data_IF_469382222257
#
_entry.id   IF_469382222257
#
_cell.length_a   1.000
_cell.length_b   1.000
_cell.length_c   1.000
_cell.angle_alpha   90.00
_cell.angle_beta   90.00
_cell.angle_gamma   90.00
#
_symmetry.space_group_name_H-M   'P 1'
#
loop_
_entity.id
_entity.type
_entity.pdbx_description
1 polymer ?
#
# COMPACT_ATOMS: atom_id res chain seq x y z
N UNK A 1 7.04 8.82 28.32
CA UNK A 1 6.92 7.83 27.33
C UNK A 1 7.37 6.54 27.67
N UNK A 2 6.84 5.51 27.90
CA UNK A 2 7.68 3.76 28.08
C UNK A 2 7.78 3.21 26.22
N UNK A 3 8.76 2.15 26.88
CA UNK A 3 9.05 1.55 25.44
C UNK A 3 8.50 -0.31 26.08
N UNK A 4 8.14 -0.77 24.82
CA UNK A 4 8.52 -2.70 25.14
C UNK A 4 8.85 -3.34 24.16
N UNK A 5 9.30 -4.55 24.18
CA UNK A 5 9.69 -5.24 23.27
C UNK A 5 8.53 -5.89 22.48
N UNK A 6 8.24 -6.04 21.43
CA UNK A 6 7.67 -6.83 20.52
C UNK A 6 7.64 -8.05 19.54
N UNK A 7 9.28 -7.74 19.37
CA UNK A 7 9.84 -9.13 18.27
C UNK A 7 11.70 -8.23 18.92
N UNK A 8 11.84 -9.33 19.04
CA UNK A 8 13.78 -8.97 19.32
C UNK A 8 14.78 -9.96 18.80
N UNK A 9 15.33 -9.96 17.69
CA UNK A 9 16.10 -10.53 16.57
C UNK A 9 17.76 -11.05 17.71
N UNK A 10 17.96 -9.39 18.20
CA UNK A 10 19.53 -9.70 19.23
C UNK A 10 19.61 -8.12 18.89
N UNK A 11 20.95 -7.55 19.89
CA UNK A 11 21.24 -6.43 19.81
C UNK A 11 20.63 -5.33 19.17
N UNK A 12 20.17 -4.12 19.14
CA UNK A 12 20.22 -2.96 18.37
C UNK A 12 21.36 -2.21 17.26
N UNK A 13 22.91 -3.31 17.82
CA UNK A 13 23.60 -2.54 17.23
C UNK A 13 24.10 -3.37 15.65
N UNK A 14 23.22 -4.33 15.81
CA UNK A 14 23.69 -6.00 14.61
C UNK A 14 21.92 -6.29 14.43
N UNK A 15 20.83 -5.22 14.56
CA UNK A 15 19.45 -5.24 13.99
C UNK A 15 18.78 -3.97 13.53
N UNK A 16 18.51 -3.72 12.98
CA UNK A 16 17.65 -2.05 12.56
C UNK A 16 15.82 -2.22 13.08
N UNK A 17 15.93 -1.00 14.14
CA UNK A 17 14.73 -1.27 15.47
C UNK A 17 13.69 -0.03 14.02
N UNK A 18 12.45 -1.02 14.18
CA UNK A 18 10.99 -0.51 14.16
C UNK A 18 10.19 -0.24 15.23
N UNK A 19 9.93 0.97 15.53
CA UNK A 19 9.26 1.55 16.86
C UNK A 19 7.50 2.12 16.50
N UNK A 20 6.73 1.25 16.49
CA UNK A 20 5.90 1.70 16.80
C UNK A 20 5.56 3.10 17.85
N UNK A 21 4.90 4.56 17.50
CA UNK A 21 4.45 5.23 18.15
C UNK A 21 2.99 5.22 18.33
N UNK A 22 2.42 5.40 19.80
CA UNK A 22 1.14 5.50 19.96
C UNK A 22 0.53 6.99 19.62
N UNK A 23 -0.09 7.36 18.61
CA UNK A 23 -0.95 8.75 18.49
C UNK A 23 -2.65 8.14 18.19
N UNK A 24 -3.15 9.14 19.52
CA UNK A 24 -4.82 9.13 19.20
C UNK A 24 -5.19 8.13 20.39
N UNK A 25 -4.40 7.42 21.03
CA UNK A 25 -4.51 6.53 22.05
C UNK A 25 -4.24 7.38 23.51
N UNK A 26 -5.85 6.82 24.53
CA UNK A 26 -5.64 7.70 25.64
C UNK A 26 -5.10 6.58 26.82
N UNK A 27 -4.31 7.42 27.83
CA UNK A 27 -3.85 6.31 29.14
C UNK A 27 -4.81 5.13 29.40
N UNK A 28 -5.71 5.48 29.63
CA UNK A 28 -6.65 4.03 30.11
C UNK A 28 -6.87 3.32 28.25
N UNK A 29 -6.64 3.17 27.22
CA UNK A 29 -6.00 2.68 26.08
C UNK A 29 -4.76 2.29 25.97
N UNK A 30 -3.68 2.14 27.03
CA UNK A 30 -2.43 1.67 26.57
C UNK A 30 -2.63 -0.12 25.92
N UNK A 31 -3.41 -0.49 26.69
CA UNK A 31 -3.30 -2.07 26.68
C UNK A 31 -3.60 -1.92 24.84
N UNK A 32 -4.73 -1.25 24.57
CA UNK A 32 -5.34 -1.69 23.02
C UNK A 32 -4.12 -1.31 22.15
N UNK A 33 -3.34 -0.55 22.02
CA UNK A 33 -2.34 0.35 21.49
C UNK A 33 -1.25 -0.95 21.19
N UNK A 34 -0.83 -1.54 22.98
CA UNK A 34 0.10 -2.38 22.49
C UNK A 34 -0.61 -3.73 21.90
N UNK A 35 -1.85 -4.19 22.25
CA UNK A 35 -2.32 -5.35 21.68
C UNK A 35 -2.47 -5.30 19.08
N UNK A 36 -2.59 -3.38 19.41
CA UNK A 36 -2.58 -2.96 17.72
C UNK A 36 -1.35 -3.28 17.56
N UNK A 37 -0.31 -2.66 17.95
CA UNK A 37 0.90 -2.82 17.70
C UNK A 37 1.26 -4.62 17.92
N UNK A 38 1.08 -5.06 18.67
CA UNK A 38 1.34 -6.55 18.59
C UNK A 38 0.73 -7.65 17.36
N UNK A 39 -0.32 -7.12 16.88
CA UNK A 39 -1.04 -7.99 15.77
C UNK A 39 -0.19 -7.50 14.64
N UNK A 40 0.53 -6.22 14.17
CA UNK A 40 0.41 -5.27 13.10
C UNK A 40 2.09 -6.19 13.12
N UNK A 41 3.12 -6.49 14.44
CA UNK A 41 4.28 -7.07 14.69
C UNK A 41 4.01 -8.10 14.11
N UNK A 42 3.13 -9.02 14.66
CA UNK A 42 2.64 -10.46 13.90
C UNK A 42 2.60 -10.51 12.97
N UNK A 43 1.71 -9.88 11.81
CA UNK A 43 1.46 -9.53 10.62
C UNK A 43 2.88 -9.00 9.92
N UNK A 44 3.42 -8.72 10.16
CA UNK A 44 5.12 -8.42 9.27
C UNK A 44 6.26 -9.74 9.65
N UNK A 45 6.37 -10.24 10.94
CA UNK A 45 7.54 -11.07 10.86
C UNK A 45 7.33 -12.51 11.53
N UNK A 46 5.73 -12.90 11.92
CA UNK A 46 5.39 -14.37 12.01
C UNK A 46 5.84 -15.30 10.95
N UNK A 47 5.88 -16.71 10.85
CA UNK A 47 6.58 -17.46 9.78
C UNK A 47 5.52 -17.33 8.58
N UNK A 48 4.38 -16.79 8.78
CA UNK A 48 3.82 -16.52 7.28
C UNK A 48 3.57 -14.78 7.35
N UNK A 49 4.13 -13.72 7.41
CA UNK A 49 3.97 -12.39 7.12
C UNK A 49 5.09 -12.35 6.59
N UNK A 50 4.67 -11.02 6.14
CA UNK A 50 5.13 -10.38 4.85
C UNK A 50 6.73 -9.92 4.54
N UNK A 51 7.40 -10.11 5.93
CA UNK A 51 8.82 -9.37 6.04
C UNK A 51 9.70 -10.81 6.82
N UNK A 52 9.22 -11.64 7.17
CA UNK A 52 9.70 -13.24 7.87
C UNK A 52 10.95 -13.62 7.47
N UNK A 53 11.21 -13.56 6.17
CA UNK A 53 12.44 -13.51 5.52
C UNK A 53 13.70 -12.77 5.71
N UNK A 54 13.19 -11.53 6.58
CA UNK A 54 14.33 -10.32 7.30
C UNK A 54 14.28 -10.12 8.57
N UNK A 55 13.22 -11.00 9.27
CA UNK A 55 12.91 -10.72 10.48
C UNK A 55 14.00 -11.24 11.51
N UNK A 56 14.88 -11.91 11.02
CA UNK A 56 16.07 -12.01 11.94
C UNK A 56 17.08 -10.82 12.28
N UNK A 57 16.98 -9.51 10.99
CA UNK A 57 17.71 -8.66 11.25
C UNK A 57 17.27 -7.04 11.56
N UNK A 58 15.85 -7.36 12.22
CA UNK A 58 14.44 -6.66 12.62
C UNK A 58 14.35 -7.12 14.28
N UNK A 59 14.83 -5.77 15.14
CA UNK A 59 13.73 -5.62 16.61
C UNK A 59 12.51 -4.34 16.12
N UNK A 60 11.41 -5.17 16.96
CA UNK A 60 10.43 -4.36 16.83
C UNK A 60 9.53 -3.82 18.10
N UNK A 61 9.30 -2.95 18.70
CA UNK A 61 9.12 -2.32 19.79
C UNK A 61 7.77 -1.13 19.46
N UNK A 62 6.84 -0.89 20.97
CA UNK A 62 6.12 0.02 20.94
C UNK A 62 6.19 0.75 22.01
N UNK A 63 6.61 1.70 22.09
CA UNK A 63 6.31 3.28 22.65
C UNK A 63 5.66 3.83 22.83
N UNK A 64 4.47 4.22 23.75
CA UNK A 64 3.58 4.42 24.17
C UNK A 64 3.69 5.92 25.20
N UNK A 65 2.67 6.85 24.20
CA UNK A 65 2.40 8.15 24.70
C UNK A 65 1.17 8.37 24.71
N UNK A 66 0.39 8.76 25.67
CA UNK A 66 -1.25 9.49 25.90
C UNK A 66 -1.13 10.44 24.89
N UNK A 67 -2.42 10.10 24.19
CA UNK A 67 -2.91 11.53 23.56
C UNK A 67 -4.15 11.79 24.60
N UNK A 68 -4.49 13.26 24.51
CA UNK A 68 -5.58 13.50 25.51
C UNK A 68 -7.20 12.83 24.95
N UNK A 69 -7.20 12.69 24.04
CA UNK A 69 -8.28 12.33 23.88
C UNK A 69 -8.05 11.06 22.42
N UNK A 70 -9.05 10.34 22.33
CA UNK A 70 -9.34 9.03 21.48
C UNK A 70 -9.46 9.74 20.36
N UNK A 71 -8.55 8.66 19.20
CA UNK A 71 -9.14 8.77 17.76
C UNK A 71 -8.39 9.56 17.17
N UNK A 72 -7.88 9.78 15.76
CA UNK A 72 -7.39 10.81 14.95
C UNK A 72 -8.43 11.83 14.85
N UNK A 73 -7.25 13.29 14.20
CA UNK A 73 -8.14 14.21 13.73
C UNK A 73 -8.87 14.26 12.43
N UNK A 74 -9.27 15.14 12.26
CA UNK A 74 -10.38 15.18 10.84
C UNK A 74 -10.25 17.01 9.89
N UNK A 75 -10.09 17.19 9.17
CA UNK A 75 -10.25 18.12 8.53
C UNK A 75 -9.31 19.14 8.73
N UNK A 76 -8.48 18.46 8.30
CA UNK A 76 -6.88 19.39 8.32
C UNK A 76 -6.15 19.82 9.40
N UNK A 77 -7.04 19.04 10.52
CA UNK A 77 -6.88 19.31 11.59
C UNK A 77 -6.84 18.17 12.65
N UNK A 78 -5.35 18.20 13.45
CA UNK A 78 -5.43 17.00 14.83
C UNK A 78 -6.46 17.27 15.79
N UNK A 79 -6.28 16.15 16.55
CA UNK A 79 -7.45 16.83 17.96
C UNK A 79 -6.51 17.20 18.88
N UNK A 80 -6.98 18.38 19.60
CA UNK A 80 -6.40 18.87 20.80
C UNK A 80 -5.28 17.82 21.60
N UNK A 81 -4.01 18.25 21.88
CA UNK A 81 -3.48 16.73 23.00
C UNK A 81 -3.33 15.63 22.06
N UNK A 82 -2.89 15.42 21.33
CA UNK A 82 -2.82 14.40 20.15
C UNK A 82 -0.81 14.86 20.50
N UNK A 83 -0.68 13.01 20.67
CA UNK A 83 1.10 13.39 20.71
C UNK A 83 1.93 13.12 19.56
N UNK A 84 1.56 13.07 18.31
CA UNK A 84 1.66 13.34 17.33
C UNK A 84 1.16 13.76 16.64
N UNK A 85 0.09 14.14 16.93
CA UNK A 85 -1.58 14.90 15.82
C UNK A 85 -1.33 14.26 14.36
N UNK A 86 -1.86 13.10 14.52
CA UNK A 86 -2.55 12.43 12.91
C UNK A 86 -3.79 12.96 13.10
N UNK A 87 -4.08 13.27 11.51
CA UNK A 87 -5.40 13.75 10.96
C UNK A 87 -5.74 13.11 9.24
N UNK A 88 -6.61 13.60 8.87
CA UNK A 88 -7.38 13.55 7.59
C UNK A 88 -7.88 14.53 7.23
N UNK A 89 -7.63 15.17 5.98
CA UNK A 89 -7.94 16.36 4.95
C UNK A 89 -9.32 16.52 5.02
N UNK A 90 -10.40 15.39 5.18
CA UNK A 90 -11.40 15.67 4.84
C UNK A 90 -12.04 14.20 5.69
N UNK A 91 -13.42 13.68 5.69
CA UNK A 91 -14.50 12.42 5.60
C UNK A 91 -13.36 10.93 4.84
N UNK A 92 -12.60 11.23 3.78
CA UNK A 92 -12.07 10.43 2.80
C UNK A 92 -11.13 9.40 3.42
N UNK A 93 -11.33 8.00 2.96
CA UNK A 93 -10.32 7.28 3.26
C UNK A 93 -9.30 7.11 2.65
N UNK A 94 -8.37 8.13 2.86
CA UNK A 94 -7.42 8.82 1.65
C UNK A 94 -5.77 8.46 2.84
N UNK A 95 -5.16 9.70 2.61
CA UNK A 95 -3.76 9.88 3.45
C UNK A 95 -4.25 10.30 5.05
N UNK A 96 -3.12 10.05 6.07
CA UNK A 96 -3.46 10.44 7.48
C UNK A 96 -1.70 10.97 7.51
N UNK A 97 -1.92 12.40 8.04
CA UNK A 97 -0.93 13.12 7.46
C UNK A 97 -0.44 13.72 9.05
N UNK A 98 1.03 13.40 9.46
CA UNK A 98 1.55 13.98 10.58
C UNK A 98 1.91 15.06 11.13
N UNK A 99 0.68 16.26 12.15
CA UNK A 99 0.94 17.38 12.29
C UNK A 99 2.25 17.67 13.12
N UNK A 100 2.20 16.74 14.03
CA UNK A 100 3.81 17.59 14.87
C UNK A 100 4.89 16.70 14.55
N UNK A 101 5.39 16.68 13.04
CA UNK A 101 6.41 15.67 13.09
C UNK A 101 8.12 15.94 13.62
N UNK A 102 8.07 17.03 14.07
CA UNK A 102 9.37 16.94 14.84
C UNK A 102 9.59 16.63 16.59
N UNK A 103 8.29 16.39 16.81
CA UNK A 103 7.67 15.78 18.25
C UNK A 103 8.28 14.06 17.86
N UNK A 104 7.55 13.67 16.32
CA UNK A 104 8.28 12.31 16.34
C UNK A 104 9.42 12.22 15.79
N UNK A 105 10.19 12.86 15.47
CA UNK A 105 11.92 12.72 14.92
C UNK A 105 12.28 12.55 16.18
N UNK A 106 12.10 13.91 17.24
CA UNK A 106 12.76 13.59 18.67
C UNK A 106 12.48 12.67 19.38
N UNK A 107 11.57 12.12 19.16
CA UNK A 107 10.62 10.43 20.11
C UNK A 107 11.74 9.29 19.55
N UNK A 108 11.73 9.10 18.13
CA UNK A 108 12.75 8.27 17.30
C UNK A 108 14.23 8.43 17.52
N UNK A 109 14.67 9.86 17.61
CA UNK A 109 16.20 10.09 18.27
C UNK A 109 16.40 10.00 19.90
N UNK A 110 15.63 10.04 20.37
CA UNK A 110 15.61 9.80 22.15
C UNK A 110 15.85 8.22 22.23
N UNK A 111 15.02 7.59 21.37
CA UNK A 111 15.04 5.77 21.71
C UNK A 111 15.98 5.57 21.28
N UNK A 112 16.70 6.01 19.87
CA UNK A 112 17.80 5.57 19.36
C UNK A 112 19.37 5.71 20.18
N UNK A 113 19.01 6.95 20.48
CA UNK A 113 20.25 7.45 21.55
C UNK A 113 20.42 6.81 22.90
N UNK A 114 19.52 7.28 23.97
CA UNK A 114 18.98 7.56 25.24
C UNK A 114 18.41 6.20 25.89
N UNK A 115 17.58 5.81 24.50
CA UNK A 115 16.61 5.41 25.39
C UNK A 115 16.55 3.71 26.18
N UNK A 116 16.20 3.47 27.09
CA UNK A 116 16.41 2.07 27.44
C UNK A 116 14.96 1.51 28.14
N UNK A 117 14.60 0.09 27.65
CA UNK A 117 13.79 -0.71 28.09
C UNK A 117 14.26 -1.77 28.87
N UNK A 118 13.12 -1.45 30.35
CA UNK A 118 13.54 -2.13 31.19
C UNK A 118 13.42 -3.55 31.35
N UNK A 119 14.62 -4.51 31.84
CA UNK A 119 15.22 -5.86 31.54
C UNK A 119 15.94 -6.37 30.22
N UNK A 120 15.63 -5.62 29.16
CA UNK A 120 16.16 -5.75 28.02
C UNK A 120 16.84 -4.74 27.23
N UNK A 121 17.56 -4.20 28.14
CA UNK A 121 19.10 -2.90 27.74
C UNK A 121 18.19 -1.72 27.25
N UNK A 122 19.04 -1.17 25.95
CA UNK A 122 18.36 -0.25 25.04
C UNK A 122 17.30 -0.49 24.16
N UNK A 123 16.42 0.09 24.59
CA UNK A 123 15.14 0.42 23.61
C UNK A 123 16.40 1.10 22.04
N UNK A 124 15.61 0.97 20.91
CA UNK A 124 15.89 1.62 20.00
C UNK A 124 14.76 1.92 18.98
N UNK A 125 15.17 2.81 17.98
CA UNK A 125 14.33 3.30 16.52
C UNK A 125 15.53 3.77 15.77
N UNK A 126 15.07 2.73 14.45
CA UNK A 126 15.91 3.44 13.01
C UNK A 126 14.61 3.78 12.23
N UNK A 127 13.54 3.18 12.17
CA UNK A 127 12.14 3.95 11.69
C UNK A 127 11.60 3.72 12.73
N UNK A 128 10.48 4.85 12.55
CA UNK A 128 9.17 5.57 13.51
C UNK A 128 8.23 5.16 12.34
N UNK A 129 7.33 4.39 13.29
CA UNK A 129 5.96 3.74 12.51
C UNK A 129 4.79 4.54 13.09
N UNK A 130 3.96 5.45 12.82
CA UNK A 130 2.92 6.34 14.09
C UNK A 130 1.37 5.47 13.80
N UNK A 131 1.13 4.93 14.40
CA UNK A 131 0.03 4.51 14.84
C UNK A 131 -1.09 5.04 15.46
N UNK A 132 -1.77 5.17 14.43
CA UNK A 132 -2.96 5.95 14.62
C UNK A 132 -4.25 5.36 15.36
N UNK A 133 -4.88 5.43 16.37
CA UNK A 133 -6.19 4.84 16.91
C UNK A 133 -7.18 4.97 16.24
N UNK A 134 -7.32 4.73 14.48
CA UNK A 134 -8.47 4.74 14.16
C UNK A 134 -8.92 3.26 13.50
N UNK A 135 -10.12 2.91 13.35
CA UNK A 135 -10.19 1.39 12.60
C UNK A 135 -10.19 1.39 10.84
N UNK A 136 -10.31 2.77 10.48
CA UNK A 136 -10.56 2.78 9.02
C UNK A 136 -9.12 3.11 8.05
N UNK A 137 -9.39 2.71 7.14
CA UNK A 137 -7.85 2.69 6.03
C UNK A 137 -7.51 4.02 6.15
N UNK A 138 -6.29 4.18 6.55
CA UNK A 138 -5.53 5.43 6.53
C UNK A 138 -3.96 5.35 6.32
N UNK A 139 -3.10 5.89 5.75
CA UNK A 139 -1.62 5.51 5.90
C UNK A 139 -0.65 7.03 5.08
N UNK A 140 0.42 6.93 5.55
CA UNK A 140 1.23 7.07 4.52
C UNK A 140 2.86 7.24 4.44
N UNK A 141 3.57 7.05 3.69
CA UNK A 141 4.99 6.36 3.34
C UNK A 141 5.77 7.87 3.15
N UNK A 142 7.29 7.82 3.80
CA UNK A 142 8.12 8.45 3.52
C UNK A 142 8.95 8.47 4.76
N UNK A 143 9.44 9.77 5.33
CA UNK A 143 10.11 9.56 6.28
C UNK A 143 9.45 8.74 7.97
N UNK A 144 8.12 8.68 7.95
CA UNK A 144 7.71 8.42 9.21
C UNK A 144 6.86 6.96 8.22
N UNK A 145 6.77 5.93 8.91
CA UNK A 145 5.62 4.97 8.63
C UNK A 145 4.19 5.43 8.93
N UNK A 146 3.14 6.13 8.72
CA UNK A 146 2.07 6.38 9.49
C UNK A 146 0.67 5.82 8.92
N UNK A 147 0.44 5.02 10.00
CA UNK A 147 -0.64 3.50 9.52
C UNK A 147 -1.88 4.17 10.81
N UNK A 148 -3.35 3.34 10.38
CA UNK A 148 -4.05 3.18 11.22
C UNK A 148 -4.42 2.09 12.15
N UNK A 149 -4.94 1.91 13.04
CA UNK A 149 -5.14 0.41 13.99
C UNK A 149 -6.52 -0.55 12.88
N UNK A 150 -6.92 -0.38 12.07
CA UNK A 150 -7.77 -0.97 10.38
C UNK A 150 -7.88 -2.10 10.76
N UNK A 151 -8.25 -2.95 11.56
CA UNK A 151 -8.34 -4.51 11.37
C UNK A 151 -7.73 -5.06 9.85
N UNK A 152 -8.39 -5.20 8.92
CA UNK A 152 -7.89 -5.10 7.44
C UNK A 152 -6.95 -4.27 6.51
N UNK A 153 -6.80 -2.69 7.27
CA UNK A 153 -6.04 -2.18 6.09
C UNK A 153 -4.72 -2.16 7.10
N UNK A 154 -4.55 -1.79 8.35
CA UNK A 154 -3.94 -1.15 8.82
C UNK A 154 -2.36 -2.19 8.61
N UNK A 155 -2.72 -3.89 7.99
CA UNK A 155 -1.53 -4.70 7.82
C UNK A 155 -1.46 -4.65 6.51
N UNK A 156 -2.51 -3.97 5.65
CA UNK A 156 -2.49 -3.93 4.54
C UNK A 156 -1.43 -2.77 4.01
N UNK A 157 -1.11 -1.31 4.79
CA UNK A 157 -0.93 -0.55 4.70
C UNK A 157 0.30 -0.35 5.35
N UNK A 158 0.65 -1.08 6.59
CA UNK A 158 1.94 -1.39 7.32
C UNK A 158 2.68 -2.03 6.43
N UNK A 159 2.44 -3.04 5.73
CA UNK A 159 3.32 -3.56 4.69
C UNK A 159 3.60 -2.87 3.50
N UNK A 160 2.73 -2.13 3.24
CA UNK A 160 3.39 -1.17 1.91
C UNK A 160 3.94 -0.14 1.83
N UNK A 161 3.64 0.43 3.50
CA UNK A 161 4.87 1.69 3.05
C UNK A 161 6.23 1.31 4.15
N UNK A 162 6.55 0.30 4.99
CA UNK A 162 7.65 -0.02 5.25
C UNK A 162 7.87 -0.75 4.10
N UNK A 163 7.72 -1.33 2.91
CA UNK A 163 8.41 -1.52 2.13
C UNK A 163 9.20 -0.35 1.02
N UNK A 164 8.35 1.32 1.28
CA UNK A 164 8.94 1.70 1.04
C UNK A 164 10.20 2.85 1.57
N UNK A 165 9.43 2.43 3.11
CA UNK A 165 10.67 3.06 4.19
C UNK A 165 11.81 2.07 4.48
N UNK A 166 11.57 0.71 3.81
CA UNK A 166 13.04 -0.27 4.10
C UNK A 166 13.96 -0.04 3.06
N UNK A 167 13.25 -0.16 1.70
CA UNK A 167 14.01 -0.89 0.48
C UNK A 167 14.12 0.68 -0.41
N UNK A 168 14.61 0.61 -1.08
CA UNK A 168 15.01 1.89 -1.96
C UNK A 168 13.80 0.78 -3.18
N UNK A 169 12.64 1.21 -3.69
CA UNK A 169 11.55 0.84 -4.23
C UNK A 169 10.79 1.94 -5.06
N UNK A 170 9.98 1.83 -5.81
CA UNK A 170 9.42 2.56 -6.10
C UNK A 170 7.67 1.64 -6.26
N UNK A 171 6.94 2.55 -6.97
CA UNK A 171 5.49 2.26 -6.79
C UNK A 171 5.27 0.84 -8.18
N UNK A 172 4.46 0.11 -8.00
CA UNK A 172 4.52 -1.06 -9.02
C UNK A 172 2.55 -0.74 -9.45
N UNK A 173 2.18 -0.18 -8.79
CA UNK A 173 0.76 -0.41 -9.33
C UNK A 173 0.58 1.41 -10.20
N UNK A 174 -0.69 1.12 -10.78
CA UNK A 174 -0.73 2.50 -11.89
C UNK A 174 -1.03 3.60 -10.90
N UNK A 175 -0.76 4.90 -11.45
CA UNK A 175 -1.13 5.87 -10.96
C UNK A 175 -0.41 6.65 -9.61
N UNK A 176 0.46 6.19 -9.54
CA UNK A 176 1.32 6.11 -8.50
C UNK A 176 2.82 7.36 -9.13
N UNK A 177 3.41 7.96 -8.58
CA UNK A 177 4.07 9.15 -8.26
C UNK A 177 5.64 9.00 -8.70
N UNK A 178 6.16 8.06 -8.09
CA UNK A 178 7.57 7.52 -7.80
C UNK A 178 7.89 6.22 -8.16
N UNK A 179 8.49 5.77 -9.66
CA UNK A 179 8.97 4.34 -10.16
C UNK A 179 10.36 4.63 -10.42
N UNK A 180 11.14 4.45 -8.74
CA UNK A 180 12.32 3.79 -8.69
C UNK A 180 12.90 3.02 -7.94
N UNK A 181 14.30 2.76 -7.69
CA UNK A 181 14.81 1.77 -6.65
C UNK A 181 14.82 0.56 -7.57
N UNK A 182 14.91 -0.77 -6.51
CA UNK A 182 14.90 -1.74 -7.37
C UNK A 182 14.33 -2.45 -8.17
N UNK A 183 12.79 -2.28 -8.16
CA UNK A 183 11.91 -2.58 -9.24
C UNK A 183 11.52 -2.08 -9.91
N UNK A 184 11.68 -1.27 -10.65
CA UNK A 184 11.74 -0.01 -11.55
C UNK A 184 12.29 0.46 -12.13
N UNK A 185 12.54 0.26 -13.79
CA UNK A 185 13.46 0.69 -14.53
C UNK A 185 12.70 1.38 -16.21
N UNK A 186 13.55 2.02 -16.73
CA UNK A 186 13.04 2.75 -18.22
C UNK A 186 13.47 1.86 -18.92
N UNK A 187 11.97 2.04 -20.27
CA UNK A 187 12.49 0.85 -21.21
C UNK A 187 13.72 0.61 -22.03
N UNK A 188 14.01 1.79 -22.02
CA UNK A 188 15.65 1.88 -22.99
C UNK A 188 16.68 0.73 -22.18
N UNK A 189 16.39 0.39 -20.96
CA UNK A 189 17.18 -0.58 -19.87
C UNK A 189 16.50 -1.73 -20.06
N UNK A 190 15.54 -2.48 -21.28
CA UNK A 190 15.02 -3.80 -21.21
C UNK A 190 16.06 -5.01 -21.55
N UNK A 191 17.56 -4.63 -22.11
CA UNK A 191 18.28 -5.77 -22.23
C UNK A 191 19.62 -5.52 -21.29
N UNK A 192 19.12 -4.57 -20.09
CA UNK A 192 20.33 -4.30 -18.96
C UNK A 192 19.60 -3.79 -17.51
N UNK A 193 18.10 -4.34 -17.07
CA UNK A 193 17.06 -4.77 -16.61
C UNK A 193 17.62 -4.53 -14.76
N UNK A 194 17.83 -3.63 -14.13
CA UNK A 194 17.98 -3.88 -12.65
C UNK A 194 17.70 -5.37 -11.68
N UNK A 195 16.56 -6.22 -12.54
CA UNK A 195 16.26 -6.70 -11.84
C UNK A 195 16.56 -8.36 -13.06
N UNK A 196 17.88 -7.97 -13.88
CA UNK A 196 18.50 -9.12 -14.80
C UNK A 196 18.21 -10.47 -14.52
N UNK A 197 19.06 -10.44 -13.20
CA UNK A 197 19.36 -11.80 -12.37
C UNK A 197 17.70 -12.78 -12.15
N UNK A 198 17.05 -12.02 -11.93
CA UNK A 198 15.59 -12.44 -11.68
C UNK A 198 14.17 -13.18 -12.59
N UNK A 199 15.02 -12.81 -13.90
CA UNK A 199 14.03 -12.85 -15.32
C UNK A 199 13.58 -14.84 -15.51
N UNK A 200 12.64 -14.66 -15.37
CA UNK A 200 11.96 -16.25 -15.82
C UNK A 200 13.12 -17.12 -17.21
N UNK A 201 12.97 -15.84 -18.31
CA UNK A 201 13.09 -16.50 -19.45
C UNK A 201 14.69 -15.38 -19.94
N UNK A 202 15.88 -15.00 -19.52
CA UNK A 202 16.93 -13.72 -19.71
C UNK A 202 17.00 -14.26 -21.58
N UNK A 203 16.82 -15.19 -22.46
CA UNK A 203 17.30 -15.14 -23.40
C UNK A 203 16.27 -14.57 -23.99
N UNK A 204 14.76 -14.56 -23.84
CA UNK A 204 13.76 -13.72 -24.47
C UNK A 204 13.50 -12.68 -23.47
N UNK A 205 13.50 -11.55 -23.76
CA UNK A 205 13.66 -10.27 -22.48
C UNK A 205 12.46 -9.70 -23.84
N UNK A 206 11.29 -9.35 -23.28
CA UNK A 206 10.38 -8.37 -23.86
C UNK A 206 9.52 -7.73 -23.00
N UNK A 207 9.03 -6.85 -23.37
CA UNK A 207 8.06 -5.62 -22.84
C UNK A 207 6.63 -6.55 -22.72
N UNK A 208 6.04 -6.52 -22.05
CA UNK A 208 4.55 -7.31 -21.55
C UNK A 208 3.64 -6.17 -22.06
N UNK A 209 3.15 -6.07 -23.18
CA UNK A 209 2.25 -5.11 -23.75
C UNK A 209 0.89 -5.23 -22.71
N UNK A 210 0.62 -4.11 -22.88
CA UNK A 210 -0.37 -3.79 -21.86
C UNK A 210 -0.61 -2.50 -21.34
N UNK A 211 -2.09 -2.11 -21.88
CA UNK A 211 -2.18 -0.47 -21.85
C UNK A 211 -3.49 -0.13 -21.00
N UNK A 212 -3.35 1.08 -20.31
CA UNK A 212 -4.53 2.13 -19.27
C UNK A 212 -5.48 3.25 -19.88
N UNK A 213 -6.33 2.68 -20.59
CA UNK A 213 -6.73 3.51 -21.27
C UNK A 213 -7.45 4.33 -20.49
N UNK A 214 -8.07 3.53 -19.17
CA UNK A 214 -8.75 5.03 -18.19
C UNK A 214 -7.76 4.39 -16.53
N UNK A 215 -7.55 5.88 -15.89
CA UNK A 215 -6.54 5.75 -14.57
C UNK A 215 -7.12 7.49 -13.81
N UNK A 216 -8.24 6.92 -13.09
CA UNK A 216 -8.70 8.03 -12.35
C UNK A 216 -8.52 7.61 -10.46
N UNK A 217 -8.64 9.00 -10.21
CA UNK A 217 -8.79 8.87 -8.55
C UNK A 217 -9.71 9.58 -8.01
N UNK A 218 -11.41 9.46 -8.49
CA UNK A 218 -12.32 10.12 -8.29
C UNK A 218 -12.55 10.98 -7.29
N UNK A 219 -12.45 10.35 -6.20
CA UNK A 219 -13.06 10.58 -4.35
C UNK A 219 -14.40 11.07 -4.56
N UNK A 220 -15.44 9.93 -5.69
CA UNK A 220 -16.40 10.79 -6.08
C UNK A 220 -17.53 10.30 -4.95
N UNK A 221 -18.29 10.95 -3.96
CA UNK A 221 -19.24 10.36 -3.35
C UNK A 221 -20.41 9.68 -4.05
N UNK A 222 -20.93 8.83 -4.31
CA UNK A 222 -22.59 8.32 -4.86
C UNK A 222 -23.00 8.23 -4.56
N UNK A 223 -23.44 8.98 -2.94
CA UNK A 223 -24.58 9.64 -2.61
C UNK A 223 -25.31 10.80 -3.81
N UNK A 224 -24.49 11.65 -3.83
CA UNK A 224 -24.52 12.75 -4.99
C UNK A 224 -25.36 12.47 -5.96
N UNK A 225 -25.47 10.82 -6.69
CA UNK A 225 -25.51 10.79 -7.79
C UNK A 225 -24.70 9.46 -8.54
N UNK A 226 -24.87 9.43 -9.38
CA UNK A 226 -24.21 8.38 -10.45
C UNK A 226 -22.66 9.16 -10.65
N UNK A 227 -21.66 8.22 -10.93
CA UNK A 227 -20.38 8.58 -11.58
C UNK A 227 -20.10 8.31 -13.03
N UNK A 228 -20.00 8.64 -13.83
CA UNK A 228 -19.87 8.20 -15.28
C UNK A 228 -18.86 9.32 -16.02
N UNK A 229 -17.92 8.13 -16.43
CA UNK A 229 -16.39 8.79 -16.95
C UNK A 229 -16.64 8.00 -18.53
N UNK A 230 -16.18 8.80 -19.84
CA UNK A 230 -16.31 7.92 -21.21
C UNK A 230 -14.55 8.20 -21.38
N UNK A 231 -13.96 6.82 -21.66
CA UNK A 231 -12.85 6.73 -22.29
C UNK A 231 -12.38 5.95 -23.31
N UNK A 232 -11.72 6.03 -24.00
CA UNK A 232 -11.29 5.26 -26.26
C UNK A 232 -10.55 3.92 -25.25
N UNK A 233 -10.72 2.34 -25.65
CA UNK A 233 -9.89 1.76 -26.02
C UNK A 233 -8.87 1.95 -26.78
N UNK A 234 -8.08 0.94 -26.65
CA UNK A 234 -6.71 0.75 -26.97
C UNK A 234 -6.69 0.16 -28.45
N UNK A 235 -8.08 -0.80 -28.27
CA UNK A 235 -8.61 -1.61 -29.41
C UNK A 235 -8.87 -0.36 -30.49
N UNK A 236 -8.43 -0.47 -31.58
CA UNK A 236 -8.98 0.63 -33.36
C UNK A 236 -9.60 -0.26 -33.92
N UNK A 237 -10.25 0.33 -34.92
CA UNK A 237 -11.48 0.09 -35.94
C UNK A 237 -10.33 -0.40 -37.25
N UNK A 238 -9.34 -0.05 -37.33
CA UNK A 238 -8.28 0.12 -37.70
C UNK A 238 -7.36 -1.25 -38.32
N UNK A 239 -8.74 -2.18 -39.32
CA UNK A 239 -7.86 -3.57 -39.47
C UNK A 239 -6.74 -3.74 -39.85
N UNK A 240 -5.98 -2.64 -40.30
CA UNK A 240 -4.32 -2.54 -40.48
C UNK A 240 -3.30 -2.87 -39.47
N UNK A 241 -4.27 -2.43 -38.12
CA UNK A 241 -3.17 -2.20 -36.70
C UNK A 241 -2.96 -3.64 -35.98
N UNK A 242 -1.80 -4.62 -35.88
CA UNK A 242 -1.68 -6.08 -35.97
C UNK A 242 -1.61 -5.81 -33.91
N UNK A 243 -2.21 -5.34 -33.74
CA UNK A 243 -2.60 -4.89 -31.99
C UNK A 243 -3.80 -5.33 -31.71
N UNK A 244 -4.31 -6.25 -31.39
CA UNK A 244 -5.45 -6.63 -30.52
C UNK A 244 -5.03 -6.74 -29.02
N UNK A 245 -6.52 -6.47 -28.66
CA UNK A 245 -6.57 -6.31 -27.12
C UNK A 245 -7.41 -7.06 -26.45
N UNK A 246 -7.49 -8.55 -26.51
CA UNK A 246 -8.71 -9.28 -26.82
C UNK A 246 -9.37 -9.51 -25.14
N UNK A 247 -8.86 -9.43 -23.84
CA UNK A 247 -8.93 -9.24 -22.51
C UNK A 247 -8.34 -8.45 -21.95
N UNK A 248 -8.89 -7.77 -20.90
CA UNK A 248 -8.95 -6.56 -20.02
C UNK A 248 -9.06 -6.73 -18.69
N UNK A 249 -8.82 -5.73 -17.72
CA UNK A 249 -9.72 -5.86 -16.31
C UNK A 249 -9.99 -4.40 -15.88
N UNK A 250 -11.05 -4.34 -15.19
CA UNK A 250 -11.41 -3.28 -14.18
C UNK A 250 -11.08 -3.06 -12.50
N UNK A 251 -9.90 -2.23 -12.31
CA UNK A 251 -9.65 -2.58 -11.31
C UNK A 251 -10.27 -0.76 -10.05
N UNK A 252 -10.60 -1.05 -9.25
CA UNK A 252 -11.40 -0.07 -8.52
C UNK A 252 -11.40 -0.34 -6.84
N UNK A 253 -11.35 1.30 -6.48
CA UNK A 253 -12.09 0.96 -5.30
C UNK A 253 -12.97 1.57 -4.44
N UNK A 254 -13.77 1.31 -3.39
CA UNK A 254 -15.12 1.96 -2.33
C UNK A 254 -14.32 1.93 -0.89
N UNK A 255 -15.06 3.08 -0.74
CA UNK A 255 -14.96 3.31 0.56
C UNK A 255 -16.54 3.06 0.88
N UNK A 256 -16.97 2.64 2.60
CA UNK A 256 -18.37 2.17 2.84
C UNK A 256 -19.72 1.74 1.96
N UNK A 257 -19.19 0.77 1.46
CA UNK A 257 -20.32 0.27 0.59
C UNK A 257 -19.63 -1.35 0.45
N UNK A 258 -20.05 -2.26 1.53
CA UNK A 258 -20.10 -3.29 1.75
C UNK A 258 -20.48 -4.75 0.70
N UNK A 259 -21.64 -4.16 -0.27
CA UNK A 259 -21.91 -5.41 -0.97
C UNK A 259 -22.18 -5.15 -2.22
N UNK A 260 -22.38 -6.38 -2.93
CA UNK A 260 -22.08 -5.73 -4.28
C UNK A 260 -23.51 -5.64 -5.03
N UNK A 261 -24.58 -5.75 -4.20
CA UNK A 261 -25.79 -5.45 -4.31
C UNK A 261 -26.29 -3.57 -4.35
N UNK A 262 -25.46 -3.41 -3.60
CA UNK A 262 -25.47 -1.92 -3.45
C UNK A 262 -24.95 -1.08 -4.87
N UNK A 263 -24.60 -1.71 -5.60
CA UNK A 263 -23.84 -1.03 -6.69
C UNK A 263 -24.43 -1.41 -8.17
N UNK A 264 -25.25 -0.25 -8.62
CA UNK A 264 -25.28 -0.18 -10.29
C UNK A 264 -24.06 -0.27 -10.89
N UNK A 265 -23.22 -1.13 -11.50
CA UNK A 265 -22.01 -0.67 -12.03
C UNK A 265 -22.02 -1.27 -13.72
N UNK A 266 -21.73 -0.41 -14.73
CA UNK A 266 -22.25 -0.96 -15.62
C UNK A 266 -20.89 -0.61 -16.63
N UNK A 267 -20.69 -0.79 -17.71
CA UNK A 267 -20.22 -0.71 -19.07
C UNK A 267 -20.79 -0.84 -20.08
N UNK A 268 -21.09 0.17 -21.14
CA UNK A 268 -21.16 0.49 -22.20
C UNK A 268 -23.04 0.20 -22.05
N UNK A 269 -23.63 0.55 -20.96
CA UNK A 269 -24.85 0.16 -20.10
C UNK A 269 -25.54 -1.12 -20.05
N UNK A 270 -24.34 -2.10 -19.74
CA UNK A 270 -24.24 -3.69 -19.48
C UNK A 270 -24.03 -3.45 -18.15
N UNK A 271 -24.79 -3.88 -17.21
CA UNK A 271 -24.49 -4.04 -15.47
C UNK A 271 -22.87 -4.95 -15.25
N UNK A 272 -22.31 -4.89 -15.12
CA UNK A 272 -21.19 -5.83 -14.62
C UNK A 272 -21.38 -6.66 -13.54
N UNK A 273 -21.45 -8.36 -13.61
CA UNK A 273 -21.22 -9.06 -12.32
C UNK A 273 -20.27 -8.81 -11.46
N UNK A 274 -20.27 -8.17 -10.27
CA UNK A 274 -19.57 -7.64 -9.34
C UNK A 274 -19.00 -9.13 -8.30
N UNK A 275 -19.86 -9.85 -8.23
CA UNK A 275 -19.95 -11.06 -6.86
C UNK A 275 -18.69 -11.92 -6.57
N UNK A 276 -17.55 -11.80 -7.78
CA UNK A 276 -16.69 -12.34 -7.62
C UNK A 276 -15.79 -11.89 -7.46
N UNK A 277 -15.93 -10.10 -7.00
CA UNK A 277 -14.92 -8.90 -6.80
C UNK A 277 -15.30 -9.20 -5.60
N UNK A 278 -16.44 -9.00 -4.69
CA UNK A 278 -16.65 -8.75 -3.42
C UNK A 278 -16.27 -10.40 -2.43
N UNK A 279 -15.24 -10.15 -2.08
CA UNK A 279 -14.94 -11.69 -1.32
C UNK A 279 -15.09 -11.49 0.02
N UNK A 280 -16.15 -12.90 0.60
CA UNK A 280 -16.79 -13.02 1.69
C UNK A 280 -15.90 -12.14 2.77
N UNK A 281 -14.62 -12.43 3.00
CA UNK A 281 -13.87 -11.81 4.35
C UNK A 281 -13.68 -10.78 4.19
N UNK A 282 -14.51 -9.80 3.58
CA UNK A 282 -14.88 -8.46 3.31
C UNK A 282 -16.31 -7.66 3.79
N UNK A 283 -16.55 -9.06 3.56
CA UNK A 283 -18.46 -8.70 3.86
C UNK A 283 -18.83 -7.38 5.05
N UNK A 284 -19.61 -6.84 5.52
CA UNK A 284 -19.84 -6.16 5.96
C UNK A 284 -19.00 -4.57 6.37
N UNK A 285 -17.56 -5.17 5.74
CA UNK A 285 -16.87 -3.97 6.14
C UNK A 285 -17.13 -2.04 5.29
N UNK A 286 -17.17 -1.33 6.07
CA UNK A 286 -17.18 -0.34 5.87
C UNK A 286 -16.08 0.62 5.71
N UNK A 287 -14.65 -0.03 5.81
CA UNK A 287 -13.85 0.67 5.48
C UNK A 287 -13.25 0.45 4.18
N UNK A 288 -12.36 1.12 3.13
CA UNK A 288 -11.61 0.92 1.90
C UNK A 288 -11.31 -0.65 1.04
N UNK A 289 -11.74 -0.62 0.03
CA UNK A 289 -11.15 -1.78 -0.48
C UNK A 289 -11.36 -1.95 -2.08
N UNK A 290 -10.44 -2.67 -2.48
CA UNK A 290 -9.54 -2.80 -4.05
C UNK A 290 -10.85 -4.06 -4.63
N UNK A 291 -10.93 -3.47 -5.63
CA UNK A 291 -12.01 -4.51 -6.15
C UNK A 291 -11.43 -4.93 -7.53
N UNK A 292 -11.49 -6.34 -8.56
CA UNK A 292 -10.99 -6.22 -9.70
C UNK A 292 -12.29 -7.19 -10.56
N UNK A 293 -12.55 -6.84 -11.69
CA UNK A 293 -13.85 -7.20 -12.51
C UNK A 293 -12.51 -8.01 -13.93
N UNK A 294 -12.77 -8.77 -14.34
CA UNK A 294 -11.88 -9.23 -15.46
C UNK A 294 -12.81 -9.09 -16.91
N UNK A 295 -12.49 -8.75 -17.52
CA UNK A 295 -13.08 -8.90 -18.93
C UNK A 295 -12.23 -9.52 -19.95
N UNK A 296 -12.86 -10.62 -20.30
CA UNK A 296 -12.57 -12.24 -20.85
C UNK A 296 -12.53 -11.85 -22.41
N UNK A 297 -13.88 -10.45 -22.67
CA UNK A 297 -13.64 -10.06 -24.40
C UNK A 297 -12.80 -9.00 -24.46
N UNK A 298 -12.23 -8.63 -23.92
CA UNK A 298 -11.88 -6.87 -23.97
C UNK A 298 -12.57 -6.05 -23.64
N UNK A 299 -12.68 -5.12 -24.32
CA UNK A 299 -13.23 -3.63 -24.85
C UNK A 299 -13.14 -4.07 -26.23
N UNK A 300 -14.66 -3.26 -27.03
CA UNK A 300 -15.13 -2.83 -27.85
C UNK A 300 -14.35 -1.97 -28.55
N UNK A 301 -14.04 -1.76 -29.59
CA UNK A 301 -13.01 -0.61 -29.99
C UNK A 301 -13.54 0.77 -30.22
N UNK A 302 -13.14 1.98 -30.03
CA UNK A 302 -13.45 2.82 -29.98
C UNK A 302 -13.91 3.60 -28.41
N UNK A 303 -14.90 4.59 -28.44
CA UNK A 303 -15.61 5.39 -27.22
C UNK A 303 -16.41 3.96 -26.27
N UNK A 304 -15.93 4.16 -24.84
CA UNK A 304 -15.99 3.37 -24.50
C UNK A 304 -17.12 4.10 -22.75
N UNK A 305 -17.82 3.85 -22.23
CA UNK A 305 -18.40 4.70 -21.08
C UNK A 305 -19.00 3.61 -19.78
N UNK A 306 -18.30 4.02 -18.77
CA UNK A 306 -18.72 3.20 -17.64
C UNK A 306 -19.09 4.22 -16.25
N UNK A 307 -20.62 3.85 -16.06
CA UNK A 307 -20.97 4.38 -14.91
C UNK A 307 -21.30 3.73 -13.86
N UNK A 308 -21.38 4.17 -12.64
CA UNK A 308 -21.23 3.77 -11.72
C UNK A 308 -22.27 4.49 -10.29
N UNK A 309 -23.19 3.99 -9.87
CA UNK A 309 -24.10 4.39 -9.16
C UNK A 309 -24.81 3.38 -7.64
N UNK A 310 -25.07 4.28 -7.10
CA UNK A 310 -26.23 3.53 -5.39
C UNK A 310 -27.17 2.70 -5.97
N UNK A 311 -27.77 1.29 -5.98
CA UNK A 311 -29.16 0.93 -5.81
C UNK A 311 -29.70 1.46 -5.12
N UNK A 312 -31.43 1.02 -4.97
CA UNK A 312 -32.01 1.64 -3.37
C UNK A 312 -31.45 1.27 -2.34
N UNK A 313 -31.00 -0.18 -2.41
CA UNK A 313 -30.23 -0.78 -1.48
C UNK A 313 -29.07 -0.35 -1.11
N UNK A 314 -28.23 0.30 -1.59
CA UNK A 314 -26.92 0.84 -1.60
C UNK A 314 -27.35 2.21 -0.85
N UNK A 315 -28.42 2.96 -1.58
CA UNK A 315 -28.25 3.85 -0.42
C UNK A 315 -28.99 4.49 0.60
N UNK A 316 -29.95 3.14 1.12
CA UNK A 316 -30.61 2.79 2.20
C UNK A 316 -29.67 2.35 3.49
N UNK A 317 -28.52 1.68 2.85
CA UNK A 317 -27.68 1.41 3.36
C UNK A 317 -26.89 2.07 4.38
N UNK A 318 -26.72 1.40 5.73
CA UNK A 318 -25.45 2.64 6.74
C UNK A 318 -24.12 3.13 5.57
N UNK A 319 -24.17 4.64 5.98
CA UNK A 319 -22.92 5.30 5.31
C UNK A 319 -21.55 5.52 6.97
N UNK A 320 -20.99 4.84 6.49
CA UNK A 320 -19.72 4.63 7.22
C UNK A 320 -18.87 5.65 6.91
N UNK A 321 -17.58 6.81 8.22
CA UNK A 321 -16.82 7.36 8.25
C UNK A 321 -16.17 7.21 6.86
N UNK A 322 -15.69 8.20 5.89
CA UNK A 322 -15.48 7.92 4.46
C UNK A 322 -16.40 7.98 3.42
N UNK A 323 -17.36 8.48 3.77
CA UNK A 323 -18.83 8.07 2.77
C UNK A 323 -18.91 7.19 1.89
N UNK A 324 -20.06 6.77 0.99
CA UNK A 324 -19.94 5.89 0.20
C UNK A 324 -19.02 6.01 -1.21
N UNK A 325 -18.02 6.14 -1.40
CA UNK A 325 -17.24 7.09 -2.46
C UNK A 325 -16.66 5.77 -3.51
N UNK A 326 -16.80 6.14 -4.52
CA UNK A 326 -15.82 5.94 -5.79
C UNK A 326 -14.45 6.37 -5.70
N UNK A 327 -13.47 6.14 -5.17
CA UNK A 327 -12.03 6.31 -4.69
C UNK A 327 -10.46 5.95 -6.09
N UNK A 328 -11.18 4.80 -6.64
CA UNK A 328 -10.20 5.02 -7.85
C UNK A 328 -10.80 4.26 -8.83
N UNK A 329 -10.67 4.37 -10.41
CA UNK A 329 -11.71 3.11 -11.14
C UNK A 329 -10.18 3.39 -12.41
N UNK A 330 -9.63 2.12 -12.59
CA UNK A 330 -8.28 2.16 -13.87
C UNK A 330 -9.39 0.50 -14.94
N UNK A 331 -8.75 0.91 -15.85
CA UNK A 331 -9.18 0.13 -16.85
C UNK A 331 -7.76 -0.50 -17.87
N UNK A 332 -7.67 -1.45 -17.37
CA UNK A 332 -6.10 -2.00 -18.09
C UNK A 332 -6.66 -3.30 -19.05
N UNK A 333 -5.74 -3.12 -20.62
CA UNK A 333 -6.41 -3.67 -21.50
C UNK A 333 -4.92 -4.61 -21.76
N UNK A 334 -4.58 -6.09 -22.07
CA UNK A 334 -4.11 -6.85 -22.24
C UNK A 334 -3.76 -7.75 -23.55
N UNK A 335 -2.05 -7.33 -24.19
CA UNK A 335 -2.00 -7.77 -25.41
C UNK A 335 -2.16 -9.45 -25.78
N UNK A 336 -2.99 -9.70 -26.90
CA UNK A 336 -3.34 -10.91 -27.47
C UNK A 336 -1.97 -11.57 -28.12
N UNK A 337 -1.82 -12.52 -28.53
CA UNK A 337 -1.24 -13.74 -29.41
C UNK A 337 0.37 -13.28 -28.35
N UNK A 338 -0.22 -14.02 -26.92
CA UNK A 338 1.42 -13.79 -26.12
C UNK A 338 2.42 -12.95 -26.02
N UNK A 339 1.63 -11.77 -26.51
CA UNK A 339 2.46 -10.20 -26.31
C UNK A 339 1.79 -9.84 -24.58
N UNK A 340 1.58 -10.86 -23.96
CA UNK A 340 1.43 -10.60 -22.00
C UNK A 340 1.26 -11.57 -21.81
N UNK A 341 2.57 -11.84 -20.51
CA UNK A 341 2.56 -13.22 -20.13
C UNK A 341 1.83 -13.29 -18.31
N UNK A 342 0.49 -13.75 -18.45
CA UNK A 342 -0.18 -14.05 -17.47
C UNK A 342 0.25 -15.13 -16.29
N UNK A 343 1.41 -15.98 -16.42
CA UNK A 343 1.70 -16.63 -15.92
C UNK A 343 2.16 -16.57 -14.51
N UNK A 344 1.59 -17.07 -13.28
CA UNK A 344 1.83 -16.91 -11.80
C UNK A 344 3.51 -17.32 -11.71
N UNK A 345 4.17 -16.33 -11.17
CA UNK A 345 5.92 -16.12 -10.71
C UNK A 345 7.01 -16.05 -12.25
N UNK A 346 6.08 -15.51 -13.30
CA UNK A 346 6.93 -14.69 -14.12
C UNK A 346 7.44 -13.68 -13.60
N UNK A 347 9.37 -13.63 -14.14
CA UNK A 347 9.60 -12.17 -13.61
C UNK A 347 9.53 -11.89 -15.05
N UNK A 348 9.45 -10.51 -15.40
CA UNK A 348 9.53 -10.12 -16.99
C UNK A 348 9.93 -8.71 -16.84
N UNK A 349 9.17 -7.67 -17.78
CA UNK A 349 9.30 -6.64 -17.50
C UNK A 349 7.68 -6.45 -18.05
N UNK A 350 7.17 -6.05 -17.11
CA UNK A 350 5.90 -5.53 -17.34
C UNK A 350 5.21 -4.13 -17.15
N UNK A 351 4.69 -3.44 -18.03
CA UNK A 351 4.12 -1.83 -18.11
C UNK A 351 3.85 -1.43 -16.74
N UNK A 352 4.32 -0.24 -16.33
CA UNK A 352 3.00 0.73 -15.11
C UNK A 352 3.05 2.04 -15.95
N UNK A 353 2.06 2.58 -15.17
CA UNK A 353 2.22 4.20 -16.06
C UNK A 353 1.88 5.04 -14.55
N UNK A 354 2.67 5.78 -14.47
CA UNK A 354 2.86 7.16 -13.72
C UNK A 354 1.10 7.51 -13.61
N UNK A 355 0.81 8.67 -12.50
CA UNK A 355 -0.36 10.02 -12.44
C UNK A 355 -0.42 11.09 -14.10
N UNK A 356 0.97 10.72 -13.94
CA UNK A 356 1.09 11.43 -15.43
C UNK A 356 1.35 11.04 -16.82
N UNK A 357 1.09 9.96 -17.03
CA UNK A 357 1.18 8.61 -17.96
C UNK A 357 2.26 8.02 -18.33
N UNK A 358 3.66 8.77 -17.49
CA UNK A 358 5.02 7.98 -17.97
C UNK A 358 4.79 6.62 -17.91
N UNK A 359 5.48 6.05 -18.70
CA UNK A 359 5.51 4.08 -18.60
C UNK A 359 7.24 4.09 -18.32
N UNK A 360 7.29 2.93 -17.16
CA UNK A 360 8.55 2.17 -17.08
C UNK A 360 7.78 0.93 -16.22
N UNK A 361 8.96 0.54 -16.52
CA UNK A 361 9.08 -1.11 -16.56
C UNK A 361 9.41 -1.69 -14.60
N UNK A 362 7.97 -3.00 -14.53
CA UNK A 362 8.14 -3.34 -13.23
C UNK A 362 8.49 -5.14 -13.56
N UNK A 363 8.80 -5.78 -12.69
CA UNK A 363 9.29 -6.91 -12.73
C UNK A 363 8.54 -8.37 -12.49
N UNK A 364 7.29 -7.62 -12.34
CA UNK A 364 6.38 -8.99 -12.20
C UNK A 364 4.95 -8.40 -12.16
N UNK A 365 3.49 -9.32 -12.88
CA UNK A 365 2.45 -8.58 -13.04
C UNK A 365 1.65 -8.44 -11.80
N UNK A 366 1.23 -9.04 -10.91
CA UNK A 366 0.24 -8.97 -9.37
C UNK A 366 0.69 -10.03 -8.75
N UNK A 367 2.10 -10.02 -8.52
CA UNK A 367 2.38 -11.01 -7.18
C UNK A 367 3.86 -10.17 -6.51
N UNK A 368 3.43 -8.66 -6.26
CA UNK A 368 3.99 -7.38 -5.68
C UNK A 368 3.01 -7.45 -4.87
N UNK A 369 3.17 -6.47 -3.72
CA UNK A 369 2.35 -6.26 -3.04
C UNK A 369 2.52 -4.58 -2.72
N UNK A 370 3.75 -4.12 -3.38
CA UNK A 370 4.27 -2.71 -3.97
C UNK A 370 2.84 -2.97 -5.35
N UNK A 371 2.73 -3.48 -6.23
CA UNK A 371 1.63 -3.23 -7.18
C UNK A 371 0.08 -3.53 -6.63
N UNK A 372 0.06 -5.19 -5.85
CA UNK A 372 -1.22 -5.03 -5.52
C UNK A 372 -1.55 -5.47 -3.36
N UNK A 373 -1.59 -4.22 -3.41
CA UNK A 373 -1.67 -3.81 -1.89
C UNK A 373 -2.39 -4.86 -1.08
N UNK A 374 -3.65 -5.71 -1.62
CA UNK A 374 -4.36 -6.85 -0.81
C UNK A 374 -3.20 -8.04 -0.85
N UNK A 375 -2.28 -8.21 -1.47
CA UNK A 375 -1.28 -9.14 -1.66
C UNK A 375 -0.67 -9.39 -0.36
N UNK A 376 -0.33 -10.35 0.47
CA UNK A 376 0.52 -10.39 1.58
C UNK A 376 2.20 -10.38 0.87
N UNK A 377 2.56 -10.43 -0.06
CA UNK A 377 3.99 -10.67 -0.45
C UNK A 377 4.65 -9.80 -1.28
N UNK A 378 6.09 -9.44 -0.89
CA UNK A 378 7.03 -8.85 -1.67
C UNK A 378 7.37 -10.21 -2.66
N UNK A 379 7.33 -9.58 -4.19
CA UNK A 379 7.95 -10.50 -5.32
C UNK A 379 9.72 -10.40 -5.16
N UNK A 380 10.25 -11.32 -5.28
CA UNK A 380 11.56 -12.00 -4.90
C UNK A 380 12.65 -11.00 -5.36
N UNK A 381 12.95 -9.78 -6.35
CA UNK A 381 13.10 -8.49 -6.41
C UNK A 381 13.39 -7.59 -5.04
N UNK A 382 12.06 -7.34 -4.87
CA UNK A 382 11.68 -6.70 -3.70
C UNK A 382 12.44 -7.14 -2.35
N UNK A 383 12.05 -8.22 -2.08
CA UNK A 383 12.49 -9.59 -0.55
C UNK A 383 14.15 -8.93 -0.54
N UNK A 384 15.15 -9.76 -1.73
CA UNK A 384 16.10 -9.48 -1.91
C UNK A 384 17.02 -7.89 -1.26
N UNK A 385 16.08 -6.96 -2.33
CA UNK A 385 16.36 -5.78 -2.05
C UNK A 385 15.68 -5.04 -0.98
N UNK A 386 15.11 -6.02 -0.55
CA UNK A 386 15.20 -5.30 1.15
C UNK A 386 16.12 -6.03 2.15
N UNK A 387 16.30 -7.14 2.06
CA UNK A 387 17.77 -7.62 3.10
C UNK A 387 19.02 -7.43 2.70
N UNK A 388 19.07 -6.76 1.29
CA UNK A 388 20.37 -6.02 1.18
C UNK A 388 20.21 -4.33 1.86
N UNK A 389 19.46 -3.79 1.61
CA UNK A 389 18.71 -2.58 2.31
C UNK A 389 18.97 -2.42 3.77
N UNK A 390 18.61 -2.94 4.34
CA UNK A 390 18.62 -3.65 5.86
C UNK A 390 19.90 -4.04 6.27
N UNK A 391 20.89 -4.78 5.57
CA UNK A 391 22.26 -4.86 6.17
C UNK A 391 23.10 -3.75 5.88
N UNK A 392 22.80 -3.04 4.44
CA UNK A 392 23.57 -1.62 4.45
C UNK A 392 22.95 -0.78 5.57
N UNK A 393 22.00 -0.66 6.01
CA UNK A 393 21.57 0.45 6.91
C UNK A 393 21.94 -0.11 8.10
N UNK A 394 21.96 -1.39 8.69
CA UNK A 394 22.57 -1.61 9.66
C UNK A 394 23.88 -1.38 10.05
N UNK A 395 25.29 -1.76 8.97
CA UNK A 395 26.32 -1.84 8.90
C UNK A 395 26.79 -0.40 8.67
N UNK A 396 26.01 0.52 8.61
CA UNK A 396 26.42 2.10 8.20
C UNK A 396 25.71 2.54 10.37
N UNK A 397 25.01 2.05 10.50
CA UNK A 397 24.75 2.31 11.99
C UNK A 397 25.67 1.95 13.15
N UNK A 398 26.44 0.77 12.92
CA UNK A 398 27.26 0.46 13.76
C UNK A 398 28.65 1.07 13.72
N UNK A 399 29.19 1.58 11.97
CA UNK A 399 30.10 2.28 12.10
C UNK A 399 30.38 3.71 12.99
N UNK A 400 28.60 4.14 12.68
CA UNK A 400 28.66 5.46 14.09
C UNK A 400 28.55 4.94 15.23
N UNK A 401 28.43 4.17 15.32
CA UNK A 401 28.50 3.45 16.79
C UNK A 401 29.81 3.74 17.35
N UNK A 402 31.04 3.14 16.58
CA UNK A 402 32.11 2.43 16.93
C UNK A 402 33.09 3.89 16.79
N UNK A 403 32.83 4.98 16.32
CA UNK A 403 33.47 6.52 16.00
C UNK A 403 32.44 6.97 17.54
N UNK A 404 31.62 7.29 17.80
CA UNK A 404 31.25 7.90 19.12
C UNK A 404 31.70 7.17 20.46
N UNK A 405 32.05 5.80 20.13
CA UNK A 405 32.59 5.19 21.55
C UNK A 405 34.44 5.36 21.40
N UNK A 406 34.97 5.77 20.60
CA UNK A 406 36.01 5.95 20.67
C UNK A 406 36.99 4.53 20.72
N UNK A 407 36.68 3.49 19.98
CA UNK A 407 37.13 2.70 19.94
C UNK A 407 37.85 2.28 18.57
#
# INVERSE_FOLDING_TARGET
MTIQPLHLSGNSNGTYDLTFFSDGYTEDERDKFLLDAKKLTEDIVSEHGAMYHVAHLLNIWASFTPSAHSGIGTHDAPLPGSAFGLYRPGAELRGVYLAHYKVARAACAYWRERGRAPEHGRGGCDQPIILGNDGLYGGLGGEFTIITASERNGPIVLRHELGHSLIDVGEEYEGGEVYSGVNADETDHLHRLKWREYLSNPSQVRIEDAKVPLQQYPWYNLTRGHYTVNFTSSNTVDLHLEKIYPTGMIRFSLSSIPYPSHLLFTLNGLPLNLSTAFVPGWQGSLDRRWLEVQLPKGLPPGSNTITVELTTQGKDAEEGQGGKMLTSLEVIEYGGEGRFNFTEGNIGAYQTFSIHGRMTLRPTNEECLMRKVNSPKFCPVCRDGMEAALKRKIKAKARVWDSSTGR
#
